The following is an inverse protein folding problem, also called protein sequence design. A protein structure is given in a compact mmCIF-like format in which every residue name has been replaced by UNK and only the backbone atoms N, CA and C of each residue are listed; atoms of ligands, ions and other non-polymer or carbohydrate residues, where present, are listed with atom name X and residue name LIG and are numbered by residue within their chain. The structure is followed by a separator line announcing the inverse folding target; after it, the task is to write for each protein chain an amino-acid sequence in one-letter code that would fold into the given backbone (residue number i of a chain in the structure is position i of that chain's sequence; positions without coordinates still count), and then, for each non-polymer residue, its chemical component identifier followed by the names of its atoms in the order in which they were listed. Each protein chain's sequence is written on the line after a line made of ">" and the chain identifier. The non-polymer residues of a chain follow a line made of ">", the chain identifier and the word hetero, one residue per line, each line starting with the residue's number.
data_IF_049627092938
#
_entry.id   IF_049627092938
#
_cell.length_a   1.000
_cell.length_b   1.000
_cell.length_c   1.000
_cell.angle_alpha   90.00
_cell.angle_beta   90.00
_cell.angle_gamma   90.00
#
_symmetry.space_group_name_H-M   'P 1'
#
loop_
_entity.id
_entity.type
_entity.pdbx_description
1 polymer ?
#
# COMPACT_ATOMS: atom_id res chain seq x y z
N UNK A 1 -3.95 8.40 0.83
CA UNK A 1 -2.53 8.32 -0.46
C UNK A 1 -2.05 9.08 -0.55
N UNK A 2 -2.52 9.67 -1.17
CA UNK A 2 -1.57 11.76 -0.77
C UNK A 2 -0.13 11.77 -0.34
N UNK A 3 -0.39 11.51 0.93
CA UNK A 3 1.16 11.66 1.70
C UNK A 3 2.01 10.14 1.30
N UNK A 4 1.46 8.72 0.69
CA UNK A 4 2.31 7.92 0.50
C UNK A 4 3.12 8.41 -1.04
N UNK A 5 2.39 8.47 -1.77
CA UNK A 5 2.79 9.09 -2.71
C UNK A 5 3.99 9.91 -3.45
N UNK A 6 3.63 11.33 -2.38
CA UNK A 6 4.62 12.05 -2.28
C UNK A 6 5.92 11.50 -1.81
N UNK A 7 5.61 10.53 -0.69
CA UNK A 7 6.84 9.97 -0.01
C UNK A 7 7.47 9.39 -0.88
N UNK A 8 6.86 8.42 -2.10
CA UNK A 8 7.28 7.42 -3.04
C UNK A 8 7.90 8.46 -4.13
N UNK A 9 7.43 9.15 -4.46
CA UNK A 9 8.38 10.47 -5.09
C UNK A 9 9.96 11.09 -4.74
N UNK A 10 9.78 11.09 -3.22
CA UNK A 10 10.99 11.56 -2.57
C UNK A 10 12.16 10.60 -2.49
N UNK A 11 11.74 9.41 -2.38
CA UNK A 11 12.23 8.51 -1.78
C UNK A 11 12.43 7.37 -2.75
N UNK A 12 12.36 7.49 -4.24
CA UNK A 12 12.00 5.93 -5.15
C UNK A 12 11.57 5.18 -4.32
N UNK A 13 10.64 5.23 -3.76
CA UNK A 13 9.73 4.47 -3.40
C UNK A 13 8.71 3.51 -3.82
N UNK A 14 7.78 2.12 -3.23
CA UNK A 14 7.14 1.32 -3.85
C UNK A 14 6.03 1.50 -2.38
N UNK A 15 5.87 1.95 -1.51
CA UNK A 15 4.67 2.23 -0.49
C UNK A 15 2.89 1.94 -1.51
N UNK A 16 2.96 2.78 -2.16
CA UNK A 16 1.46 2.63 -2.89
C UNK A 16 1.26 1.60 -3.30
N UNK A 17 2.24 0.92 -4.18
CA UNK A 17 2.12 -0.75 -4.99
C UNK A 17 2.16 -1.66 -3.82
N UNK A 18 2.92 -1.55 -2.71
CA UNK A 18 2.98 -2.31 -1.61
C UNK A 18 1.89 -2.59 -0.98
N UNK A 19 0.97 -1.34 -0.84
CA UNK A 19 -0.62 -1.19 0.00
C UNK A 19 -1.24 -1.72 -0.77
N UNK A 20 -1.36 -1.63 -2.61
CA UNK A 20 -2.63 -2.32 -2.96
C UNK A 20 -1.83 -4.24 -3.15
N UNK A 21 -0.75 -4.29 -3.25
CA UNK A 21 -0.37 -6.11 -3.72
C UNK A 21 -0.95 -6.79 -2.24
N UNK A 22 -0.99 -5.63 -1.06
CA UNK A 22 -0.85 -6.47 0.43
C UNK A 22 -2.75 -6.46 0.45
N UNK A 23 -3.45 -5.27 -0.24
CA UNK A 23 -5.26 -5.60 -0.16
C UNK A 23 -5.64 -6.46 -1.24
N UNK A 24 -4.37 -6.49 -2.33
CA UNK A 24 -5.31 -7.92 -3.55
C UNK A 24 -4.83 -9.60 -2.57
N UNK A 25 -3.97 -9.64 -1.84
CA UNK A 25 -3.35 -10.43 -1.23
C UNK A 25 -4.26 -11.04 -0.12
N UNK A 26 -5.76 -10.62 0.07
CA UNK A 26 -6.41 -10.41 1.54
C UNK A 26 -5.79 -10.33 2.61
N UNK A 27 -5.16 -9.23 2.61
CA UNK A 27 -4.52 -8.68 3.80
C UNK A 27 -3.29 -9.56 4.42
N UNK A 28 -3.03 -10.44 3.52
CA UNK A 28 -1.58 -11.39 3.79
C UNK A 28 -0.39 -10.90 3.22
N UNK A 29 0.32 -10.62 4.44
CA UNK A 29 1.59 -9.87 3.67
C UNK A 29 2.37 -11.25 3.40
N UNK A 30 2.58 -12.43 3.66
CA UNK A 30 3.56 -13.79 2.94
C UNK A 30 2.95 -13.62 1.55
N UNK A 31 1.97 -13.50 1.33
CA UNK A 31 1.56 -13.52 -0.25
C UNK A 31 1.69 -12.01 -0.72
N UNK A 32 1.77 -11.01 0.09
CA UNK A 32 1.85 -9.55 -1.00
C UNK A 32 3.15 -9.91 -0.83
N UNK A 33 4.44 -10.35 -0.43
CA UNK A 33 5.71 -10.37 -0.20
C UNK A 33 6.14 -11.30 -1.62
N UNK A 34 5.65 -12.80 -1.86
CA UNK A 34 5.71 -13.38 -2.61
C UNK A 34 5.10 -12.70 -3.99
N UNK A 35 4.17 -11.85 -3.93
CA UNK A 35 3.72 -11.44 -5.45
C UNK A 35 4.60 -10.33 -5.75
N UNK A 36 5.32 -9.34 -4.77
CA UNK A 36 6.12 -8.40 -5.26
C UNK A 36 7.57 -9.13 -5.43
N UNK A 37 8.00 -10.11 -5.53
CA UNK A 37 9.09 -10.92 -5.47
C UNK A 37 10.44 -9.59 -4.19
N UNK A 38 9.88 -10.01 -3.01
CA UNK A 38 10.70 -9.33 -1.68
C UNK A 38 10.94 -9.97 -0.72
N UNK A 39 11.57 -9.88 0.08
CA UNK A 39 11.14 -10.56 1.55
C UNK A 39 10.12 -9.80 2.48
N UNK A 40 9.71 -11.04 3.30
CA UNK A 40 8.68 -10.17 4.13
C UNK A 40 9.00 -9.64 5.30
N UNK A 41 9.90 -9.20 5.82
CA UNK A 41 10.56 -8.06 6.86
C UNK A 41 10.68 -7.15 5.86
N UNK A 42 10.83 -7.31 4.95
CA UNK A 42 10.82 -5.66 3.71
C UNK A 42 9.53 -5.10 3.76
N UNK A 43 8.84 -6.20 3.10
CA UNK A 43 7.27 -6.18 3.29
C UNK A 43 6.75 -5.74 4.62
N UNK A 44 6.94 -6.17 5.67
CA UNK A 44 6.14 -5.86 7.12
C UNK A 44 6.88 -4.47 7.37
N UNK A 45 8.36 -3.90 6.97
CA UNK A 45 9.03 -2.74 6.98
C UNK A 45 8.02 -1.90 6.43
N UNK A 46 7.90 -2.02 5.09
CA UNK A 46 6.74 -1.09 4.50
C UNK A 46 5.46 -0.86 4.64
N UNK A 47 4.66 -1.92 4.88
CA UNK A 47 3.77 -1.79 5.87
C UNK A 47 3.13 -1.18 7.27
N UNK A 48 4.61 -1.14 7.97
CA UNK A 48 4.19 -0.58 9.36
C UNK A 48 5.02 0.94 8.59
N UNK A 49 5.40 1.18 7.68
CA UNK A 49 5.78 3.03 7.40
C UNK A 49 4.34 3.62 6.45
N UNK A 50 3.77 3.15 5.50
CA UNK A 50 2.14 2.50 5.53
C UNK A 50 1.36 3.29 6.45
N UNK A 51 1.81 2.42 7.69
CA UNK A 51 0.78 2.88 8.72
C UNK A 51 0.92 4.13 9.27
N UNK A 52 2.49 4.14 9.41
CA UNK A 52 2.88 5.43 10.42
C UNK A 52 2.68 7.10 9.39
N UNK A 53 2.79 6.96 7.87
CA UNK A 53 2.57 7.65 7.36
C UNK A 53 0.83 8.56 7.10
N UNK A 54 0.45 7.38 6.85
CA UNK A 54 -1.19 7.80 6.63
C UNK A 54 -1.80 7.58 7.78
N UNK A 55 -2.05 7.12 8.83
CA UNK A 55 -2.65 6.93 9.62
C UNK A 55 -3.79 5.60 9.80
N UNK A 56 -3.72 4.42 8.62
CA UNK A 56 -4.90 3.78 8.12
C UNK A 56 -4.59 2.50 9.20
N UNK A 57 -5.87 2.39 9.64
CA UNK A 57 -6.16 1.14 10.08
C UNK A 57 -6.60 0.19 9.15
N UNK A 58 -5.52 -1.08 9.15
CA UNK A 58 -5.72 -2.26 8.22
C UNK A 58 -6.64 -2.96 8.89
N UNK A 59 -6.90 -2.93 10.32
CA UNK A 59 -8.29 -3.76 10.80
C UNK A 59 -9.59 -3.01 10.20
N UNK A 60 -9.40 -2.24 10.03
CA UNK A 60 -10.84 -2.05 10.05
C UNK A 60 -11.87 -1.93 7.99
N UNK A 61 -12.43 -2.47 8.18
CA UNK A 61 -12.77 -3.24 6.93
C UNK A 61 -13.55 -2.03 6.22
N UNK A 62 -14.53 -0.99 6.68
CA UNK A 62 -14.59 0.15 5.90
C UNK A 62 -13.84 1.09 5.26
N UNK A 63 -12.79 1.23 5.85
CA UNK A 63 -11.88 1.84 5.93
C UNK A 63 -10.90 1.62 4.52
N UNK A 64 -10.55 0.20 4.87
CA UNK A 64 -9.97 -0.80 3.92
C UNK A 64 -10.56 -0.66 2.46
N UNK A 65 -11.99 -1.04 2.41
CA UNK A 65 -12.51 -0.85 1.29
C UNK A 65 -12.34 0.76 0.45
N UNK A 66 -12.11 1.77 1.21
CA UNK A 66 -12.10 3.37 0.93
C UNK A 66 -10.88 3.44 0.24
N UNK A 67 -9.65 2.92 1.07
CA UNK A 67 -8.45 2.67 0.82
C UNK A 67 -8.20 1.88 -0.99
N UNK A 68 -9.05 0.77 -1.02
CA UNK A 68 -9.04 0.56 -2.49
C UNK A 68 -9.29 1.22 -3.40
N UNK A 69 -10.36 1.32 -2.85
CA UNK A 69 -11.04 2.41 -4.27
C UNK A 69 -10.54 3.85 -4.32
N UNK A 70 -9.89 4.28 -3.10
CA UNK A 70 -9.47 5.27 -3.40
C UNK A 70 -7.70 5.14 -4.22
N UNK A 71 -6.95 3.83 -4.17
CA UNK A 71 -6.08 3.50 -5.05
C UNK A 71 -6.13 3.29 -6.44
N UNK A 72 -7.50 3.05 -6.90
CA UNK A 72 -7.97 2.56 -7.99
C UNK A 72 -7.64 4.15 -9.39
N UNK A 73 -8.80 5.04 -8.27
CA UNK A 73 -8.95 5.93 -8.61
C UNK A 73 -7.69 7.09 -9.07
N UNK A 74 -7.06 6.70 -8.04
CA UNK A 74 -5.80 7.48 -7.80
C UNK A 74 -4.92 6.88 -9.38
N UNK A 75 -4.68 5.70 -9.56
CA UNK A 75 -3.61 4.99 -10.82
C UNK A 75 -4.55 5.54 -12.10
N UNK A 76 -6.10 5.85 -11.92
CA UNK A 76 -7.09 6.24 -13.26
C UNK A 76 -6.15 7.26 -13.36
N UNK A 77 -6.20 8.09 -12.35
CA UNK A 77 -5.94 10.28 -12.46
C UNK A 77 -4.36 10.33 -12.92
N UNK A 78 -3.70 9.49 -12.64
CA UNK A 78 -1.95 9.06 -13.36
C UNK A 78 -2.05 8.99 -14.61
N UNK A 79 -3.25 8.06 -15.26
CA UNK A 79 -2.91 7.36 -16.48
C UNK A 79 -3.94 8.31 -17.63
N UNK A 80 -4.50 9.46 -16.92
CA UNK A 80 -5.00 10.72 -17.69
C UNK A 80 -3.70 11.95 -18.09
#
# INVERSE_FOLDING_TARGET
>A
LVKLYRHDKEHDGELIETLQAYLDCDKSANKAAEKLYVNYRTLSSRLKKIKDISGIDFKNSAEMLAVRNGIVLFKMAETL
#
